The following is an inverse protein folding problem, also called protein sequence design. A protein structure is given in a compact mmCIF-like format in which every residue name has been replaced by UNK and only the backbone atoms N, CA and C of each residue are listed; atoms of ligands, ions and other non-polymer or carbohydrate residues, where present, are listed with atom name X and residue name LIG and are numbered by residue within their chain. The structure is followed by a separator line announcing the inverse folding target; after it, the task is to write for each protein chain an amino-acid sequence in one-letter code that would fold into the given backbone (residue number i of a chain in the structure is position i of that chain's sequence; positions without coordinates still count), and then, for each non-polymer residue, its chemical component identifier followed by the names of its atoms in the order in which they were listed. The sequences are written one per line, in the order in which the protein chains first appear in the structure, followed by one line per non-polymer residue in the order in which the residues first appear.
data_IF_184440155935
#
_entry.id   IF_184440155935
#
_cell.length_a   1.000
_cell.length_b   1.000
_cell.length_c   1.000
_cell.angle_alpha   90.00
_cell.angle_beta   90.00
_cell.angle_gamma   90.00
#
_symmetry.space_group_name_H-M   'P 1'
#
loop_
_entity.id
_entity.type
_entity.pdbx_description
1 polymer ?
#
# COMPACT_ATOMS: atom_id res chain seq x y z
N UNK A 1 -14.71 8.78 -13.79
CA UNK A 1 -13.22 8.26 -12.46
C UNK A 1 -14.60 8.11 -11.29
N UNK A 2 -14.02 6.95 -10.99
CA UNK A 2 -14.58 6.73 -9.56
C UNK A 2 -13.58 7.04 -8.56
N UNK A 3 -13.93 7.27 -7.25
CA UNK A 3 -13.45 7.63 -6.11
C UNK A 3 -13.73 6.53 -4.74
N UNK A 4 -12.58 5.70 -4.54
CA UNK A 4 -12.70 4.97 -3.73
C UNK A 4 -12.08 5.19 -2.28
N UNK A 5 -13.12 5.33 -1.46
CA UNK A 5 -13.07 5.29 0.24
C UNK A 5 -13.78 4.31 0.79
N UNK A 6 -13.30 3.73 2.08
CA UNK A 6 -13.29 2.74 2.70
C UNK A 6 -13.30 3.11 4.35
N UNK A 7 -14.83 2.53 4.90
CA UNK A 7 -14.90 2.51 6.26
C UNK A 7 -13.42 1.43 6.93
N UNK A 8 -13.48 0.74 6.23
CA UNK A 8 -12.62 -0.32 7.21
C UNK A 8 -10.71 0.31 7.21
N UNK A 9 -10.91 1.41 6.49
CA UNK A 9 -9.21 1.94 6.96
C UNK A 9 -9.43 3.06 7.89
N UNK A 10 -8.63 3.96 8.19
CA UNK A 10 -8.12 5.22 8.95
C UNK A 10 -9.15 5.80 7.46
N UNK A 11 -9.96 6.97 8.31
CA UNK A 11 -9.91 8.35 7.22
C UNK A 11 -8.87 8.55 6.30
N UNK A 12 -8.68 9.18 5.47
CA UNK A 12 -7.54 10.17 4.26
C UNK A 12 -7.36 10.96 5.77
N UNK A 13 -6.04 11.47 6.28
CA UNK A 13 -5.62 12.86 6.77
C UNK A 13 -5.22 14.12 5.89
N UNK A 14 -6.28 14.17 4.91
CA UNK A 14 -6.01 14.97 3.88
C UNK A 14 -6.96 15.14 2.80
N UNK A 15 -7.04 16.29 2.26
CA UNK A 15 -7.63 16.17 0.74
C UNK A 15 -7.33 15.32 -0.38
N UNK A 16 -7.82 13.87 0.06
CA UNK A 16 -7.52 12.98 -0.94
C UNK A 16 -8.26 11.86 -1.13
N UNK A 17 -8.05 10.98 -1.58
CA UNK A 17 -9.09 9.55 -1.36
C UNK A 17 -8.08 8.16 -1.08
N UNK A 18 -8.62 6.97 -0.53
CA UNK A 18 -8.14 5.84 -0.48
C UNK A 18 -7.54 4.99 -1.85
N UNK A 19 -7.92 5.76 -2.87
CA UNK A 19 -7.68 5.09 -4.22
C UNK A 19 -8.86 5.86 -5.34
N UNK A 20 -8.94 5.83 -6.78
CA UNK A 20 -9.11 6.42 -7.86
C UNK A 20 -9.06 5.20 -8.45
N UNK A 21 -10.03 5.36 -9.85
CA UNK A 21 -10.62 4.59 -10.51
C UNK A 21 -10.42 4.58 -11.68
N UNK A 22 -9.91 4.79 -12.97
CA UNK A 22 -9.90 5.38 -14.02
C UNK A 22 -9.54 4.16 -15.01
N UNK A 23 -10.61 4.30 -16.47
CA UNK A 23 -10.26 3.04 -17.57
C UNK A 23 -10.08 1.97 -17.29
N UNK A 24 -10.67 1.30 -16.23
CA UNK A 24 -10.26 -0.15 -15.80
C UNK A 24 -8.94 -0.16 -14.44
N UNK A 25 -8.50 0.72 -14.65
CA UNK A 25 -7.23 1.02 -13.53
C UNK A 25 -7.25 1.92 -12.11
N UNK A 26 -6.79 0.98 -10.90
CA UNK A 26 -7.06 1.55 -9.59
C UNK A 26 -5.61 2.06 -9.21
N UNK A 27 -5.67 3.55 -9.09
CA UNK A 27 -4.35 3.87 -8.76
C UNK A 27 -4.49 4.31 -6.95
N UNK A 28 -3.66 3.72 -6.25
CA UNK A 28 -4.02 3.69 -4.44
C UNK A 28 -3.56 5.28 -4.28
N UNK A 29 -3.68 5.54 -3.15
CA UNK A 29 -3.26 6.45 -2.24
C UNK A 29 -1.51 5.74 -1.89
N UNK A 30 -0.45 6.11 -1.07
CA UNK A 30 -0.05 5.45 -0.74
C UNK A 30 -0.04 5.25 1.03
N UNK A 31 -0.37 4.07 1.49
CA UNK A 31 -0.64 3.18 2.55
C UNK A 31 0.56 3.57 3.47
N UNK A 32 0.07 4.19 4.99
CA UNK A 32 1.64 4.05 5.98
C UNK A 32 0.82 2.94 7.07
N UNK A 33 1.46 2.64 7.87
CA UNK A 33 0.92 1.64 9.25
C UNK A 33 0.52 1.47 9.94
N UNK A 34 -1.18 1.95 9.61
CA UNK A 34 -1.90 2.39 10.73
C UNK A 34 -3.15 1.54 10.81
N UNK A 35 -3.18 0.97 11.93
CA UNK A 35 -4.39 0.21 11.96
C UNK A 35 -5.48 1.02 11.67
N UNK A 36 -7.34 0.04 11.69
CA UNK A 36 -8.49 0.92 11.63
C UNK A 36 -8.16 1.99 12.95
N UNK A 37 -7.79 2.17 13.77
CA UNK A 37 -8.26 3.67 15.04
C UNK A 37 -7.24 4.43 14.43
N UNK A 38 -6.14 4.78 13.44
CA UNK A 38 -5.50 5.50 13.09
C UNK A 38 -4.35 5.93 13.87
N UNK A 39 -3.28 4.96 14.31
CA UNK A 39 -2.26 4.36 14.66
C UNK A 39 -1.66 3.45 14.47
N UNK A 40 0.00 3.74 14.57
CA UNK A 40 1.29 3.30 13.66
C UNK A 40 0.95 1.76 14.61
N UNK A 41 0.86 0.56 14.25
CA UNK A 41 1.03 -0.66 14.88
C UNK A 41 2.29 -1.17 15.87
N UNK A 42 3.39 -0.61 15.13
CA UNK A 42 4.71 -1.05 15.91
C UNK A 42 6.18 -0.33 15.03
N UNK A 43 6.78 -0.23 16.08
CA UNK A 43 8.42 0.35 15.58
C UNK A 43 8.99 -0.44 14.77
N UNK A 44 8.46 -1.86 14.39
CA UNK A 44 9.07 -2.88 13.94
C UNK A 44 8.92 -2.91 12.00
N UNK A 45 9.85 -2.61 11.70
CA UNK A 45 9.83 -2.20 10.13
C UNK A 45 8.89 -3.74 9.49
N UNK A 46 8.76 -4.79 9.71
CA UNK A 46 8.29 -6.04 9.39
C UNK A 46 6.67 -6.00 9.68
N UNK A 47 6.14 -5.16 10.88
CA UNK A 47 5.44 -5.39 11.37
C UNK A 47 4.63 -4.18 10.73
N UNK A 48 5.38 -3.27 10.29
CA UNK A 48 4.58 -1.81 9.65
C UNK A 48 4.22 -2.09 7.94
N UNK A 49 5.28 -2.86 7.19
CA UNK A 49 5.26 -3.46 5.77
C UNK A 49 3.81 -3.96 6.29
N UNK A 50 3.53 -5.43 6.98
CA UNK A 50 2.58 -6.49 6.67
C UNK A 50 1.12 -5.47 6.58
N UNK A 51 1.30 -4.67 7.89
CA UNK A 51 0.44 -3.29 7.94
C UNK A 51 -0.32 -2.67 6.67
N UNK A 52 1.18 -2.09 6.02
CA UNK A 52 0.36 -1.70 4.72
C UNK A 52 0.62 -2.44 3.82
N UNK A 53 0.58 -3.61 3.87
CA UNK A 53 -0.25 -4.42 2.63
C UNK A 53 -1.12 -5.19 3.13
N UNK A 54 -1.82 -4.99 4.26
CA UNK A 54 -3.24 -5.64 4.51
C UNK A 54 -4.20 -4.14 4.22
N UNK A 55 -3.36 -3.31 4.56
CA UNK A 55 -4.22 -1.73 4.18
C UNK A 55 -4.65 -1.71 2.69
N UNK A 56 -3.52 -1.80 1.99
CA UNK A 56 -3.75 -2.03 0.64
C UNK A 56 -4.52 -3.17 -0.40
N UNK A 57 -4.39 -4.08 0.49
CA UNK A 57 -5.44 -5.20 -0.07
C UNK A 57 -6.91 -5.02 -0.18
N UNK A 58 -7.17 -4.15 1.67
CA UNK A 58 -8.25 -3.82 1.45
C UNK A 58 -8.54 -2.75 0.41
N UNK A 59 -8.18 -1.69 0.11
CA UNK A 59 -8.46 -0.99 -0.75
C UNK A 59 -8.62 -1.29 -2.01
N UNK A 60 -7.54 -2.31 -2.81
CA UNK A 60 -7.52 -3.20 -3.54
C UNK A 60 -9.37 -4.15 -3.96
N UNK A 61 -9.83 -4.66 -2.88
CA UNK A 61 -11.21 -4.94 -2.62
C UNK A 61 -12.33 -4.63 -2.95
N UNK A 62 -12.35 -3.08 -2.34
CA UNK A 62 -12.77 -2.47 -2.07
C UNK A 62 -13.06 -1.57 -3.98
N UNK A 63 -12.18 -1.53 -4.68
CA UNK A 63 -11.85 -0.83 -5.81
C UNK A 63 -12.46 -2.23 -6.82
N UNK A 64 -12.48 -3.18 -6.30
CA UNK A 64 -12.80 -4.65 -7.60
C UNK A 64 -11.48 -5.21 -7.61
N UNK A 65 -10.33 -5.06 -7.02
CA UNK A 65 -8.86 -5.48 -7.95
C UNK A 65 -8.62 -6.53 -6.57
N UNK A 66 -7.44 -7.23 -6.98
CA UNK A 66 -6.99 -7.82 -5.96
C UNK A 66 -4.95 -7.43 -5.88
N UNK A 67 -4.67 -8.32 -5.31
CA UNK A 67 -3.02 -8.18 -5.18
C UNK A 67 -2.58 -9.20 -6.62
N UNK A 68 -3.17 -10.13 -7.18
CA UNK A 68 -3.12 -10.78 -8.50
C UNK A 68 -3.19 -10.09 -9.53
N UNK A 69 -3.45 -8.97 -9.46
CA UNK A 69 -4.04 -7.85 -10.65
C UNK A 69 -3.19 -6.30 -10.56
N UNK A 70 -2.50 -6.23 -9.67
CA UNK A 70 -1.24 -5.20 -9.50
C UNK A 70 -0.47 -5.24 -10.40
N UNK A 71 -0.19 -4.17 -11.43
CA UNK A 71 0.99 -3.87 -12.33
C UNK A 71 1.98 -3.15 -11.96
N UNK A 72 1.81 -2.52 -11.04
CA UNK A 72 3.19 -1.67 -10.50
C UNK A 72 3.01 -1.46 -9.14
N UNK A 73 4.14 -1.62 -8.14
CA UNK A 73 4.26 -1.01 -6.51
C UNK A 73 5.86 -0.04 -6.46
N UNK A 74 5.36 1.01 -5.83
CA UNK A 74 6.41 1.91 -5.54
C UNK A 74 6.36 1.90 -3.76
N UNK A 75 7.59 1.69 -3.10
CA UNK A 75 7.61 1.27 -2.15
C UNK A 75 8.69 2.40 -1.53
N UNK A 76 8.22 3.43 -0.81
CA UNK A 76 9.14 4.34 -0.25
C UNK A 76 9.30 4.01 1.26
N UNK A 77 10.84 4.25 1.25
CA UNK A 77 11.16 3.58 2.65
C UNK A 77 12.05 4.72 3.40
N UNK A 78 12.50 4.65 4.80
CA UNK A 78 12.94 5.87 5.51
C UNK A 78 14.60 5.33 5.69
N UNK A 79 14.69 4.01 5.41
CA UNK A 79 16.09 3.67 5.99
C UNK A 79 16.03 2.48 4.59
N UNK A 80 17.43 2.34 3.92
CA UNK A 80 18.00 1.53 2.57
C UNK A 80 18.19 0.27 3.43
N UNK A 81 18.59 0.70 4.53
CA UNK A 81 18.99 -0.99 5.50
C UNK A 81 17.80 -1.72 5.59
N UNK A 82 17.23 -1.62 5.71
CA UNK A 82 15.58 -2.30 6.17
C UNK A 82 14.79 -2.77 4.74
N UNK A 83 15.85 -2.66 3.45
CA UNK A 83 15.35 -3.31 2.41
C UNK A 83 15.16 -4.63 2.17
N UNK A 84 16.00 -5.47 2.92
CA UNK A 84 15.60 -6.89 3.00
C UNK A 84 14.92 -7.18 3.54
N UNK A 85 14.46 -6.84 5.44
CA UNK A 85 13.70 -7.04 6.05
C UNK A 85 12.13 -7.08 5.50
N UNK A 86 11.79 -5.56 4.81
CA UNK A 86 10.76 -4.91 3.71
C UNK A 86 10.90 -6.31 2.57
N UNK A 87 11.18 -6.34 2.16
CA UNK A 87 11.39 -7.88 0.87
C UNK A 87 11.08 -9.32 1.34
N UNK A 88 11.33 -9.61 2.51
CA UNK A 88 10.80 -10.59 3.08
C UNK A 88 9.19 -10.72 3.00
N UNK A 89 8.88 -9.14 3.99
CA UNK A 89 7.21 -9.07 4.12
C UNK A 89 6.65 -9.24 2.49
N UNK A 90 7.14 -8.59 1.48
CA UNK A 90 6.58 -7.67 0.61
C UNK A 90 6.57 -9.42 -0.28
N UNK A 91 7.38 -10.06 -0.22
CA UNK A 91 7.41 -11.35 -0.64
C UNK A 91 6.37 -12.33 -0.48
N UNK A 92 5.74 -12.43 1.03
CA UNK A 92 4.87 -13.13 1.34
C UNK A 92 4.00 -13.10 0.51
N UNK A 93 3.68 -11.66 0.13
CA UNK A 93 2.41 -10.97 -0.38
C UNK A 93 2.12 -11.34 -2.10
N UNK A 94 3.60 -10.91 -2.43
CA UNK A 94 3.75 -11.12 -4.04
C UNK A 94 4.59 -12.35 -4.21
N UNK A 95 3.94 -13.64 -3.93
CA UNK A 95 4.74 -14.81 -4.33
C UNK A 95 4.75 -15.21 -5.31
N UNK A 96 3.58 -15.46 -6.04
CA UNK A 96 3.66 -15.97 -6.91
C UNK A 96 3.35 -14.83 -8.46
N UNK A 97 2.37 -13.48 -8.37
CA UNK A 97 2.55 -12.53 -9.13
C UNK A 97 3.44 -11.64 -8.55
N UNK A 98 4.54 -11.31 -9.24
CA UNK A 98 5.60 -10.29 -8.72
C UNK A 98 5.54 -9.17 -9.79
N UNK A 99 4.63 -7.87 -9.11
CA UNK A 99 4.27 -7.20 -10.27
C UNK A 99 5.96 -6.10 -10.50
N UNK A 100 5.59 -5.35 -11.24
CA UNK A 100 7.20 -4.47 -11.55
C UNK A 100 6.86 -3.57 -10.32
N UNK A 101 8.18 -2.97 -9.95
CA UNK A 101 8.21 -2.37 -8.59
C UNK A 101 9.68 -1.52 -8.78
N UNK A 102 9.32 -0.17 -8.44
CA UNK A 102 10.58 0.66 -7.66
C UNK A 102 10.67 0.96 -6.52
N UNK A 103 11.66 0.86 -5.29
CA UNK A 103 11.44 1.35 -4.21
C UNK A 103 12.79 2.63 -4.04
N UNK A 104 12.32 3.12 -2.87
CA UNK A 104 13.09 4.26 -2.98
C UNK A 104 13.06 4.91 -1.42
N UNK A 105 14.51 5.46 -1.12
CA UNK A 105 15.11 5.93 0.26
C UNK A 105 14.51 7.53 0.33
N UNK A 106 13.52 7.72 1.24
CA UNK A 106 13.01 8.96 1.24
C UNK A 106 13.44 9.98 2.84
N UNK A 107 13.67 10.77 2.57
CA UNK A 107 14.20 11.90 3.47
C UNK A 107 13.16 11.79 4.83
N UNK A 108 11.91 11.89 4.62
CA UNK A 108 10.83 11.44 5.69
C UNK A 108 9.95 11.26 5.43
N UNK A 109 8.85 10.05 5.62
CA UNK A 109 7.44 9.36 5.70
C UNK A 109 6.42 10.45 6.55
N UNK A 110 5.50 10.41 6.36
CA UNK A 110 4.43 11.13 7.43
C UNK A 110 3.97 10.23 8.37
N UNK A 111 3.92 11.04 9.35
CA UNK A 111 3.87 10.44 11.01
C UNK A 111 5.46 9.12 11.38
N UNK A 112 6.49 9.80 10.64
CA UNK A 112 7.83 9.21 10.50
C UNK A 112 7.77 7.87 10.82
N UNK A 113 6.21 7.34 9.74
CA UNK A 113 6.51 5.83 9.57
C UNK A 113 8.05 5.39 9.14
N UNK A 114 8.10 4.26 9.00
CA UNK A 114 9.44 3.31 8.23
C UNK A 114 9.23 3.26 6.43
N UNK A 115 7.85 2.83 6.40
CA UNK A 115 7.49 2.44 5.24
C UNK A 115 6.39 3.07 4.13
N UNK A 116 6.19 3.31 3.32
CA UNK A 116 4.94 3.62 2.65
C UNK A 116 4.86 2.75 1.55
N UNK A 117 3.53 2.90 0.80
CA UNK A 117 3.57 1.74 -0.05
C UNK A 117 2.25 2.32 -1.31
N UNK A 118 2.94 2.69 -2.35
CA UNK A 118 1.65 2.58 -3.27
C UNK A 118 1.37 1.68 -4.37
N UNK A 119 0.43 1.78 -5.21
CA UNK A 119 -0.48 0.21 -6.31
C UNK A 119 -1.11 0.93 -7.08
N UNK A 120 -0.87 0.43 -8.73
CA UNK A 120 -1.79 0.52 -9.62
C UNK A 120 -1.33 -0.45 -10.15
N UNK A 121 -3.18 -1.19 -9.74
CA UNK A 121 -4.13 -2.13 -10.07
C UNK A 121 -5.02 -2.36 -10.98
N UNK A 122 -5.26 -3.23 -11.81
CA UNK A 122 -6.28 -3.88 -12.69
C UNK A 122 -7.59 -4.15 -12.31
N UNK A 123 -8.48 -3.82 -12.50
CA UNK A 123 -9.92 -4.20 -11.93
C UNK A 123 -9.77 -5.35 -12.79
N UNK A 124 -10.24 -6.80 -11.33
CA UNK A 124 -10.92 -7.54 -12.31
C UNK A 124 -11.86 -7.93 -13.19
N UNK A 125 -11.05 -9.42 -14.24
CA UNK A 125 -12.40 -9.13 -15.18
C UNK A 125 -13.31 -9.69 -14.54
N UNK A 126 -15.06 -9.79 -14.61
CA UNK A 126 -16.10 -10.57 -14.50
C UNK A 126 -16.13 -11.77 -15.46
#
# INVERSE_FOLDING_TARGET
MKIINTTRLPEALGPYSHATVVNGMVYTSGQIPLNVDGKIVSADVQAQTKQVLENLKVVLEEAGSDLNSVAKATIFIKDMNDFQKINEVYGQYFNEHKPARSCVEVARLPKDVKVEIELLSKIKEL
#
